data_IF_710220290991
#
_entry.id   IF_710220290991
#
_cell.length_a   1.000
_cell.length_b   1.000
_cell.length_c   1.000
_cell.angle_alpha   90.00
_cell.angle_beta   90.00
_cell.angle_gamma   90.00
#
_symmetry.space_group_name_H-M   'P 1'
#
loop_
_entity.id
_entity.type
_entity.pdbx_description
1 polymer ?
#
# COMPACT_ATOMS: atom_id res chain seq x y z
N UNK A 1 27.75 0.77 -26.19
CA UNK A 1 28.12 0.69 -25.21
C UNK A 1 26.45 1.09 -24.37
N UNK A 2 25.83 0.24 -23.71
CA UNK A 2 24.56 0.05 -23.10
C UNK A 2 23.87 1.22 -22.49
N UNK A 3 22.89 1.89 -22.93
CA UNK A 3 22.39 2.56 -22.24
C UNK A 3 21.03 1.86 -21.16
N UNK A 4 21.35 1.60 -19.90
CA UNK A 4 20.56 0.91 -19.67
C UNK A 4 19.21 1.85 -19.11
N UNK A 5 17.95 1.67 -20.07
CA UNK A 5 16.56 2.29 -19.83
C UNK A 5 16.15 1.43 -18.14
N UNK A 6 16.02 2.70 -16.70
CA UNK A 6 15.10 1.73 -15.62
C UNK A 6 13.69 2.66 -15.86
N UNK A 7 12.78 1.76 -16.61
CA UNK A 7 11.31 1.71 -16.66
C UNK A 7 10.85 1.23 -15.55
N UNK A 8 9.84 2.11 -14.98
CA UNK A 8 8.87 1.72 -13.95
C UNK A 8 7.27 1.19 -14.49
N UNK A 9 6.90 -0.03 -13.90
CA UNK A 9 6.34 -0.85 -14.99
C UNK A 9 4.72 0.00 -14.06
N UNK A 10 3.64 -0.25 -14.79
CA UNK A 10 2.15 0.34 -14.66
C UNK A 10 1.56 -1.51 -13.36
N UNK A 11 0.42 -0.54 -12.62
CA UNK A 11 -0.56 -1.40 -11.95
C UNK A 11 -1.95 -1.93 -12.57
N UNK A 12 -1.60 -3.49 -12.83
CA UNK A 12 -3.33 -3.77 -13.37
C UNK A 12 -4.05 -4.25 -13.00
N UNK A 13 -5.28 -3.61 -12.03
CA UNK A 13 -6.31 -4.07 -11.46
C UNK A 13 -7.60 -4.66 -11.98
N UNK A 14 -7.51 -5.60 -11.90
CA UNK A 14 -9.04 -6.70 -12.24
C UNK A 14 -9.75 -6.60 -11.18
N UNK A 15 -10.65 -5.89 -11.24
CA UNK A 15 -11.76 -6.20 -10.09
C UNK A 15 -13.22 -6.51 -11.18
N UNK A 16 -13.78 -7.68 -10.47
CA UNK A 16 -14.74 -8.39 -11.59
C UNK A 16 -16.20 -8.31 -10.98
N UNK A 17 -16.31 -7.10 -10.27
CA UNK A 17 -17.92 -6.65 -9.98
C UNK A 17 -17.75 -4.99 -9.83
N UNK A 18 -18.12 -5.15 -11.07
CA UNK A 18 -18.15 -3.41 -10.88
C UNK A 18 -17.30 -2.51 -10.79
N UNK A 19 -17.05 -1.75 -11.96
CA UNK A 19 -15.72 -1.10 -11.90
C UNK A 19 -14.43 -1.05 -12.29
N UNK A 20 -14.17 -1.36 -13.35
CA UNK A 20 -12.80 -0.93 -14.28
C UNK A 20 -12.27 -0.38 -14.10
N UNK A 21 -11.32 0.38 -13.34
CA UNK A 21 -10.50 1.51 -13.11
C UNK A 21 -9.02 0.85 -13.81
N UNK A 22 -8.66 0.76 -15.00
CA UNK A 22 -7.79 0.56 -15.99
C UNK A 22 -6.62 2.51 -15.03
N UNK A 23 -5.69 2.21 -14.30
CA UNK A 23 -5.10 3.50 -13.91
C UNK A 23 -3.50 2.81 -14.94
N UNK A 24 -3.63 3.49 -15.79
CA UNK A 24 -1.83 3.53 -16.60
C UNK A 24 -1.76 4.95 -16.73
N UNK A 25 -0.54 4.81 -15.68
CA UNK A 25 0.50 6.46 -15.38
C UNK A 25 1.70 6.17 -16.09
N UNK A 26 1.40 7.39 -17.33
CA UNK A 26 2.20 7.59 -18.23
C UNK A 26 3.03 8.23 -17.24
N UNK A 27 4.47 7.96 -17.28
CA UNK A 27 5.49 8.63 -16.75
C UNK A 27 6.30 9.58 -17.41
N UNK A 28 6.24 10.86 -17.39
CA UNK A 28 7.04 12.14 -17.95
C UNK A 28 8.63 11.85 -17.41
N UNK A 29 9.36 12.59 -18.22
CA UNK A 29 10.73 12.39 -18.41
C UNK A 29 11.01 13.44 -17.50
N UNK A 30 11.69 13.47 -16.68
CA UNK A 30 12.92 14.16 -16.12
C UNK A 30 14.30 13.86 -16.16
N UNK A 31 15.00 13.93 -16.79
CA UNK A 31 16.72 13.53 -16.87
C UNK A 31 17.88 14.57 -16.80
N UNK A 32 18.12 14.86 -15.88
CA UNK A 32 20.03 15.04 -16.29
C UNK A 32 20.35 16.45 -15.43
N UNK A 33 19.70 17.67 -15.51
CA UNK A 33 19.94 18.65 -15.04
C UNK A 33 19.82 19.34 -13.33
N UNK A 34 18.81 17.81 -13.01
CA UNK A 34 19.16 18.23 -11.22
C UNK A 34 20.63 17.65 -10.61
N UNK A 35 21.34 17.11 -10.70
CA UNK A 35 22.75 16.13 -10.02
C UNK A 35 24.27 17.41 -10.10
N UNK A 36 23.52 18.49 -10.85
CA UNK A 36 24.87 19.76 -10.49
C UNK A 36 24.39 20.91 -9.46
N UNK A 37 23.33 20.85 -9.45
CA UNK A 37 22.86 21.96 -8.01
C UNK A 37 22.66 21.19 -6.25
N UNK A 38 22.74 19.73 -6.33
CA UNK A 38 23.33 19.23 -5.28
C UNK A 38 24.61 19.07 -4.87
N UNK A 39 25.76 19.05 -5.67
CA UNK A 39 26.88 19.39 -4.97
C UNK A 39 27.58 20.50 -4.60
N UNK A 40 26.25 21.50 -4.46
CA UNK A 40 26.80 22.89 -4.17
C UNK A 40 26.15 23.37 -2.97
N UNK A 41 25.41 22.29 -2.37
CA UNK A 41 24.64 22.27 -0.75
C UNK A 41 25.24 21.69 0.37
N UNK A 42 26.79 21.47 0.08
CA UNK A 42 27.35 20.73 1.43
C UNK A 42 27.92 22.12 1.90
N UNK A 43 26.97 22.78 2.52
CA UNK A 43 27.60 23.64 3.97
C UNK A 43 26.07 24.16 4.28
N UNK A 44 25.83 24.11 5.52
CA UNK A 44 24.86 24.92 6.66
C UNK A 44 23.63 23.98 6.92
N UNK A 45 23.44 23.47 8.28
CA UNK A 45 22.59 22.87 8.63
C UNK A 45 21.75 24.03 9.02
N UNK A 46 20.99 24.75 7.98
CA UNK A 46 19.32 25.38 8.66
C UNK A 46 18.44 24.09 9.04
N UNK A 47 18.01 24.32 9.52
CA UNK A 47 16.49 23.15 9.87
C UNK A 47 15.88 23.94 8.36
N UNK A 48 15.43 23.80 7.46
CA UNK A 48 14.17 23.94 6.29
C UNK A 48 13.42 23.32 7.05
N UNK A 49 12.22 23.83 7.21
CA UNK A 49 11.01 22.88 7.62
C UNK A 49 10.72 22.62 6.46
N UNK A 50 10.41 21.36 6.20
CA UNK A 50 9.93 20.34 4.78
C UNK A 50 8.60 20.43 5.24
N UNK A 51 7.60 21.09 4.11
CA UNK A 51 5.91 20.41 3.72
C UNK A 51 5.98 19.71 3.64
N UNK A 52 4.82 19.10 3.01
CA UNK A 52 4.24 17.77 2.68
C UNK A 52 4.84 17.94 1.10
N UNK A 53 4.11 19.13 0.24
CA UNK A 53 4.07 19.71 -1.07
C UNK A 53 5.65 19.12 -2.08
N UNK A 54 6.56 19.33 -1.08
CA UNK A 54 8.00 19.76 -1.32
C UNK A 54 8.36 17.68 -1.39
N UNK A 55 8.12 16.75 -0.30
CA UNK A 55 8.24 15.45 -0.78
C UNK A 55 7.51 14.42 -1.67
N UNK A 56 5.86 14.44 -1.42
CA UNK A 56 4.87 14.01 -1.71
C UNK A 56 4.67 14.22 -3.58
N UNK A 57 4.33 12.75 -4.20
CA UNK A 57 4.54 12.75 -5.14
C UNK A 57 3.09 13.61 -5.95
N UNK A 58 2.90 14.58 -7.21
CA UNK A 58 1.85 14.69 -7.76
C UNK A 58 0.90 15.44 -6.60
N UNK A 59 0.85 16.19 -5.83
CA UNK A 59 0.36 16.98 -4.40
C UNK A 59 -0.82 17.41 -4.81
N UNK A 60 -0.57 18.50 -6.52
CA UNK A 60 -1.35 19.15 -6.60
C UNK A 60 -2.80 18.43 -7.36
N UNK A 61 -2.64 17.13 -7.70
CA UNK A 61 -3.51 16.19 -8.28
C UNK A 61 -4.22 15.79 -7.31
N UNK A 62 -3.71 15.54 -6.05
CA UNK A 62 -4.23 14.60 -4.80
C UNK A 62 -5.12 15.73 -4.50
N UNK A 63 -4.20 17.10 -3.94
CA UNK A 63 -5.82 18.11 -3.70
C UNK A 63 -7.11 18.57 -4.32
N UNK A 64 -6.83 18.39 -5.87
CA UNK A 64 -7.80 18.45 -6.53
C UNK A 64 -9.00 17.31 -6.76
N UNK A 65 -8.04 16.25 -6.47
CA UNK A 65 -9.18 15.50 -6.21
C UNK A 65 -10.02 15.04 -4.59
N UNK A 66 -9.09 15.62 -3.87
CA UNK A 66 -9.83 16.15 -2.57
C UNK A 66 -10.70 17.26 -2.55
N UNK A 67 -10.59 18.09 -3.26
CA UNK A 67 -11.63 19.31 -3.71
C UNK A 67 -13.12 18.94 -4.22
N UNK A 68 -12.30 17.79 -5.32
CA UNK A 68 -13.41 17.01 -6.16
C UNK A 68 -14.42 15.75 -5.00
N UNK A 69 -14.11 15.93 -3.81
CA UNK A 69 -14.42 14.65 -2.96
C UNK A 69 -14.45 13.32 -3.52
N UNK A 70 -13.32 13.18 -4.33
CA UNK A 70 -13.39 11.63 -4.52
C UNK A 70 -13.00 10.69 -3.78
N UNK A 71 -13.86 9.64 -3.86
CA UNK A 71 -13.96 9.05 -2.82
C UNK A 71 -14.60 9.02 -1.57
N UNK A 72 -14.95 10.00 -1.07
CA UNK A 72 -15.56 10.54 0.14
C UNK A 72 -16.75 9.57 0.39
N UNK A 73 -16.80 9.34 1.69
CA UNK A 73 -17.60 8.27 1.85
C UNK A 73 -18.33 9.45 3.11
N UNK A 74 -19.71 8.80 3.33
CA UNK A 74 -20.23 9.24 4.80
C UNK A 74 -20.04 8.73 5.89
N UNK A 75 -18.82 8.52 6.50
CA UNK A 75 -18.74 7.86 7.86
C UNK A 75 -18.38 8.53 9.28
N UNK A 76 -18.90 7.86 10.38
CA UNK A 76 -19.09 8.27 11.64
C UNK A 76 -16.86 8.13 11.70
N UNK A 77 -16.71 9.25 12.35
CA UNK A 77 -15.49 9.09 12.85
C UNK A 77 -15.34 8.22 14.18
N UNK A 78 -14.38 7.05 13.98
CA UNK A 78 -13.40 6.50 15.02
C UNK A 78 -12.37 7.22 15.50
N UNK A 79 -12.02 6.39 16.73
CA UNK A 79 -10.71 7.01 17.20
C UNK A 79 -9.25 6.62 15.97
N UNK A 80 -8.50 7.32 16.42
CA UNK A 80 -7.39 7.02 15.26
C UNK A 80 -6.94 5.58 15.54
N UNK A 81 -6.16 4.78 14.51
CA UNK A 81 -5.72 3.54 14.71
C UNK A 81 -5.08 3.25 13.63
N UNK A 82 -3.65 2.75 13.52
CA UNK A 82 -2.66 2.37 12.50
C UNK A 82 -2.06 1.13 11.96
N UNK A 83 -2.29 0.68 10.74
CA UNK A 83 -2.26 -0.39 10.02
C UNK A 83 -0.68 -0.20 10.38
N UNK A 84 -0.18 -0.14 9.19
CA UNK A 84 1.25 0.08 8.20
C UNK A 84 2.08 1.20 8.16
N UNK A 85 3.31 1.61 7.90
CA UNK A 85 4.14 2.64 7.14
C UNK A 85 4.80 2.20 5.97
N UNK A 86 5.31 2.66 5.01
CA UNK A 86 5.42 2.13 3.87
C UNK A 86 6.78 3.51 3.52
N UNK A 87 8.34 3.37 3.82
CA UNK A 87 8.58 4.43 3.03
C UNK A 87 9.83 4.43 1.82
N UNK A 88 9.55 5.46 0.82
CA UNK A 88 9.86 5.13 -0.70
C UNK A 88 10.85 6.04 -0.79
N UNK A 89 11.63 6.14 0.45
CA UNK A 89 12.78 7.01 0.33
C UNK A 89 12.07 8.44 0.26
N UNK A 90 11.64 9.95 -0.57
CA UNK A 90 10.95 10.37 -0.50
C UNK A 90 10.28 10.59 -0.02
N UNK A 91 8.57 10.02 -0.20
CA UNK A 91 7.73 10.29 0.63
C UNK A 91 7.55 8.56 1.52
N UNK A 92 6.51 9.22 2.31
CA UNK A 92 6.06 7.89 3.18
C UNK A 92 4.96 7.47 2.83
N UNK A 93 3.68 6.50 3.40
CA UNK A 93 2.18 5.92 3.39
C UNK A 93 2.23 5.74 4.85
N UNK A 94 1.21 6.05 5.56
CA UNK A 94 0.85 5.31 6.33
C UNK A 94 -0.62 5.38 5.99
N UNK A 95 -0.74 3.85 6.50
CA UNK A 95 -2.06 3.25 6.59
C UNK A 95 -2.49 3.22 7.58
N UNK A 96 -4.03 3.81 7.72
CA UNK A 96 -4.97 3.69 9.17
C UNK A 96 -5.85 2.91 9.01
N UNK A 97 -6.30 2.54 10.35
CA UNK A 97 -8.12 1.78 9.99
C UNK A 97 -8.87 2.64 10.85
N UNK A 98 -8.59 3.69 10.53
CA UNK A 98 -9.65 4.68 11.55
C UNK A 98 -10.44 5.51 10.34
N UNK A 99 -11.66 5.19 10.43
CA UNK A 99 -12.65 5.76 9.04
C UNK A 99 -13.01 7.00 9.64
N UNK A 100 -13.74 8.20 8.58
CA UNK A 100 -13.94 9.09 9.11
C UNK A 100 -12.95 10.21 9.10
N UNK A 101 -11.58 10.14 8.44
CA UNK A 101 -11.04 11.06 8.63
C UNK A 101 -10.23 11.70 7.17
N UNK A 102 -11.47 11.17 6.09
CA UNK A 102 -11.16 12.04 5.03
C UNK A 102 -10.94 13.69 5.23
N UNK A 103 -10.06 14.15 4.46
CA UNK A 103 -9.56 15.43 4.69
C UNK A 103 -9.70 16.12 6.00
N UNK A 104 -9.61 15.37 7.25
CA UNK A 104 -8.97 15.64 8.56
C UNK A 104 -7.43 16.00 8.63
N UNK A 105 -7.13 17.16 9.13
CA UNK A 105 -5.59 17.74 9.12
C UNK A 105 -5.09 16.68 9.68
N UNK A 106 -3.82 16.05 10.39
CA UNK A 106 -3.40 15.28 11.06
C UNK A 106 -1.65 15.73 10.83
N UNK A 107 -0.79 14.87 11.43
CA UNK A 107 0.14 15.43 11.49
C UNK A 107 1.31 14.01 11.25
N UNK A 108 2.28 14.32 11.13
CA UNK A 108 3.15 12.74 11.02
C UNK A 108 4.17 12.84 11.51
N UNK A 109 4.33 11.52 12.45
CA UNK A 109 5.80 11.59 13.62
C UNK A 109 6.22 10.66 13.17
N UNK A 110 7.63 11.15 13.31
CA UNK A 110 8.84 10.46 13.13
C UNK A 110 9.33 9.87 13.99
N UNK A 111 9.76 8.22 14.66
CA UNK A 111 10.82 7.30 15.41
C UNK A 111 11.44 6.89 15.02
N UNK A 112 12.47 6.75 16.01
CA UNK A 112 13.88 5.70 16.08
C UNK A 112 13.23 4.36 16.26
N UNK A 113 14.22 3.22 16.42
CA UNK A 113 14.24 2.37 17.03
C UNK A 113 13.88 2.04 18.48
N UNK A 114 14.12 2.90 19.44
CA UNK A 114 13.73 3.15 20.47
C UNK A 114 13.09 3.90 21.32
N UNK A 115 11.65 4.27 19.49
CA UNK A 115 10.68 5.01 20.01
C UNK A 115 10.84 6.34 20.49
N UNK A 116 11.87 7.08 19.97
CA UNK A 116 12.65 9.04 20.13
C UNK A 116 12.01 9.45 19.15
N UNK A 117 11.53 10.61 18.98
CA UNK A 117 11.07 11.39 18.00
C UNK A 117 12.26 12.09 17.33
N UNK A 118 12.46 11.55 15.78
CA UNK A 118 13.53 12.08 15.50
C UNK A 118 13.52 13.81 14.42
N UNK A 119 12.40 13.82 14.23
CA UNK A 119 12.34 14.92 13.24
C UNK A 119 10.96 15.58 13.67
N UNK A 120 10.78 17.19 13.72
CA UNK A 120 9.53 17.89 13.87
C UNK A 120 8.42 17.26 12.79
N UNK A 121 7.37 16.86 14.02
CA UNK A 121 5.69 16.91 13.11
C UNK A 121 5.70 17.61 11.90
N UNK A 122 5.02 16.88 10.85
CA UNK A 122 4.82 17.40 9.68
C UNK A 122 3.57 17.29 9.43
N UNK A 123 2.68 18.49 8.83
CA UNK A 123 0.94 18.80 9.11
C UNK A 123 0.92 17.71 7.69
N UNK A 124 -0.24 17.27 7.34
CA UNK A 124 -0.92 17.00 6.29
C UNK A 124 -2.48 16.43 6.69
N UNK A 125 -2.87 15.67 5.54
CA UNK A 125 -4.12 15.77 5.65
C UNK A 125 -4.30 13.90 5.54
N UNK A 126 -5.63 13.48 5.74
CA UNK A 126 -5.80 11.98 5.47
C UNK A 126 -6.51 12.30 4.11
N UNK A 127 -5.98 11.57 3.50
CA UNK A 127 -6.45 11.58 1.96
C UNK A 127 -5.25 10.55 0.90
N UNK A 128 -5.78 9.36 0.32
CA UNK A 128 -7.96 9.24 0.23
C UNK A 128 -8.07 8.55 1.81
N UNK A 129 -9.06 8.62 2.10
CA UNK A 129 -9.95 8.00 3.43
C UNK A 129 -8.72 6.07 3.30
N UNK A 130 -8.72 6.25 5.10
CA UNK A 130 -7.31 5.58 4.93
C UNK A 130 -5.98 5.32 5.02
N UNK A 131 -5.62 6.49 4.44
CA UNK A 131 -4.11 6.64 3.55
C UNK A 131 -3.77 8.34 4.46
N UNK A 132 -2.72 8.17 4.91
CA UNK A 132 -2.20 9.72 5.18
C UNK A 132 -0.50 9.21 4.74
N UNK A 133 -0.76 10.34 3.17
CA UNK A 133 0.77 10.50 3.32
C UNK A 133 1.63 11.54 3.98
N UNK A 134 2.47 11.20 3.92
CA UNK A 134 3.75 11.89 4.85
C UNK A 134 5.16 11.83 4.05
N UNK A 135 6.15 13.02 4.21
CA UNK A 135 7.35 12.81 3.98
C UNK A 135 8.42 11.50 4.33
N UNK A 136 9.30 11.14 3.16
CA UNK A 136 10.05 10.22 3.65
C UNK A 136 11.23 10.28 4.08
N UNK A 137 11.48 9.62 5.43
CA UNK A 137 12.91 9.63 6.25
C UNK A 137 13.48 8.36 6.54
N UNK A 138 14.62 8.48 5.92
CA UNK A 138 15.55 7.00 6.03
C UNK A 138 15.48 6.80 7.45
N UNK A 139 15.84 7.84 8.54
CA UNK A 139 16.22 6.86 9.93
C UNK A 139 14.79 6.48 10.77
N UNK A 140 13.55 6.77 10.11
CA UNK A 140 12.43 6.46 10.75
C UNK A 140 12.38 4.88 11.01
N UNK A 141 12.20 4.48 12.15
CA UNK A 141 12.16 2.72 12.13
C UNK A 141 10.50 2.56 12.48
N UNK A 142 9.88 3.46 13.16
CA UNK A 142 8.32 3.79 13.28
C UNK A 142 7.88 4.98 13.09
N UNK A 143 6.43 4.70 12.23
CA UNK A 143 5.75 6.24 12.41
C UNK A 143 4.61 6.47 13.01
N UNK A 144 3.95 8.17 13.30
CA UNK A 144 2.66 7.88 14.05
C UNK A 144 1.98 8.88 13.56
N UNK A 145 0.49 8.85 13.42
CA UNK A 145 -0.01 9.63 13.12
C UNK A 145 -0.77 10.75 14.32
N UNK A 146 -0.59 12.04 14.85
CA UNK A 146 -1.72 12.67 15.61
C UNK A 146 -2.45 13.83 15.15
N UNK A 147 -3.01 14.10 15.70
CA UNK A 147 -4.19 15.18 15.68
C UNK A 147 -3.72 16.48 15.52
N UNK A 148 -2.99 16.37 16.32
CA UNK A 148 -2.43 17.76 16.86
C UNK A 148 -0.86 17.33 17.10
N UNK A 149 0.21 18.88 16.99
CA UNK A 149 1.77 18.76 17.23
C UNK A 149 2.30 18.69 18.86
N UNK A 150 1.13 19.07 19.43
CA UNK A 150 1.24 18.37 21.32
C UNK A 150 0.92 17.10 21.41
N UNK A 151 -0.05 16.03 20.52
CA UNK A 151 -0.14 15.23 21.04
C UNK A 151 0.10 14.16 21.49
N UNK A 152 0.38 13.52 22.82
CA UNK A 152 1.58 12.82 22.94
C UNK A 152 1.53 11.35 21.95
N UNK A 153 2.55 10.71 21.66
CA UNK A 153 2.53 9.71 20.64
C UNK A 153 2.25 8.33 21.44
N UNK A 154 1.02 7.59 21.07
CA UNK A 154 0.36 6.23 21.89
C UNK A 154 0.28 5.21 20.83
N UNK A 155 0.25 5.52 19.54
CA UNK A 155 0.47 4.85 18.57
C UNK A 155 1.51 4.81 17.68
N UNK A 156 2.29 3.84 17.41
CA UNK A 156 2.87 3.35 16.31
C UNK A 156 2.52 2.22 15.02
N UNK A 157 3.52 2.63 13.90
CA UNK A 157 3.39 1.58 13.03
C UNK A 157 4.94 1.42 12.74
N UNK A 158 5.43 0.03 12.66
CA UNK A 158 6.89 0.07 11.74
C UNK A 158 7.07 0.50 10.45
N UNK A 159 7.96 0.71 10.06
CA UNK A 159 8.11 1.21 8.65
C UNK A 159 8.96 0.32 7.90
N UNK A 160 7.88 -0.13 7.16
CA UNK A 160 8.98 -1.07 5.83
C UNK A 160 9.64 -0.06 5.10
N UNK A 161 10.97 0.04 5.05
CA UNK A 161 11.92 0.37 3.95
C UNK A 161 11.50 -0.28 2.30
N UNK A 162 10.64 0.56 1.78
CA UNK A 162 10.37 -0.50 0.56
C UNK A 162 11.40 0.69 -0.80
N UNK A 163 12.61 0.95 -0.83
CA UNK A 163 13.20 1.76 -1.19
C UNK A 163 14.48 0.49 -2.49
N UNK A 164 14.14 -0.49 -2.17
CA UNK A 164 14.62 -1.74 -3.01
C UNK A 164 14.22 -0.90 -4.57
N UNK A 165 15.12 -1.45 -5.69
CA UNK A 165 14.51 -1.31 -6.82
C UNK A 165 14.21 -2.25 -7.88
N UNK A 166 14.40 -3.69 -7.16
CA UNK A 166 13.82 -5.17 -7.29
C UNK A 166 12.94 -5.55 -6.66
N UNK A 167 11.89 -6.39 -7.74
CA UNK A 167 10.70 -6.62 -7.47
C UNK A 167 11.18 -7.44 -6.88
N UNK A 168 10.69 -8.52 -5.73
CA UNK A 168 10.97 -9.87 -4.70
C UNK A 168 10.29 -10.70 -5.82
N UNK A 169 8.72 -10.55 -6.01
CA UNK A 169 7.71 -11.24 -7.63
C UNK A 169 7.56 -10.62 -8.29
N UNK A 170 7.56 -11.31 -9.41
CA UNK A 170 6.78 -11.12 -11.02
C UNK A 170 5.69 -10.61 -10.39
N UNK A 171 4.72 -11.65 -9.94
CA UNK A 171 2.95 -11.53 -9.82
C UNK A 171 2.76 -11.95 -8.62
N UNK A 172 2.34 -11.17 -7.97
CA UNK A 172 1.81 -11.45 -6.81
C UNK A 172 0.05 -11.07 -6.40
N UNK A 173 -0.67 -11.98 -5.34
CA UNK A 173 -2.13 -11.71 -5.69
C UNK A 173 -2.37 -11.04 -4.13
N UNK A 174 -3.31 -10.19 -4.04
CA UNK A 174 -3.60 -9.93 -3.12
C UNK A 174 -5.40 -10.02 -2.90
N UNK A 175 -5.54 -10.46 -1.86
CA UNK A 175 -6.92 -11.67 -1.36
C UNK A 175 -7.58 -10.21 -0.72
N UNK A 176 -8.98 -10.22 -1.17
CA UNK A 176 -9.86 -9.18 0.17
C UNK A 176 -10.09 -10.04 1.09
N UNK A 177 -9.97 -8.83 1.83
CA UNK A 177 -10.36 -9.57 3.43
C UNK A 177 -10.89 -10.24 4.23
N UNK A 178 -10.74 -11.16 4.77
CA UNK A 178 -11.71 -12.65 5.25
C UNK A 178 -11.61 -11.77 6.51
N UNK A 179 -13.36 -11.68 6.55
CA UNK A 179 -13.92 -11.64 8.30
C UNK A 179 -15.20 -12.62 8.31
N UNK A 180 -15.76 -12.41 9.30
CA UNK A 180 -16.89 -13.36 9.72
C UNK A 180 -16.33 -14.79 10.46
N UNK A 181 -17.24 -15.72 10.82
CA UNK A 181 -16.75 -17.00 10.81
C UNK A 181 -17.44 -18.36 10.81
N UNK A 182 -17.33 -18.02 9.49
CA UNK A 182 -17.52 -18.87 8.59
C UNK A 182 -16.39 -19.89 8.30
N UNK A 183 -16.53 -21.39 8.20
CA UNK A 183 -15.42 -22.07 7.60
C UNK A 183 -15.12 -21.91 6.04
N UNK A 184 -14.04 -21.31 5.91
CA UNK A 184 -13.39 -20.95 4.77
C UNK A 184 -12.20 -21.90 3.70
N UNK A 185 -11.78 -22.93 4.59
CA UNK A 185 -10.23 -23.51 4.52
C UNK A 185 -10.20 -23.94 3.25
N UNK A 186 -11.29 -24.30 2.79
CA UNK A 186 -11.32 -24.90 1.49
C UNK A 186 -11.18 -24.34 0.37
N UNK A 187 -12.48 -23.54 0.63
CA UNK A 187 -12.20 -22.16 -0.35
C UNK A 187 -10.54 -21.42 -0.56
N UNK A 188 -9.74 -21.21 0.68
CA UNK A 188 -8.63 -20.60 0.79
C UNK A 188 -7.37 -21.64 0.43
N UNK A 189 -7.53 -22.97 0.48
CA UNK A 189 -6.50 -23.89 -0.13
C UNK A 189 -6.95 -23.62 -1.79
N UNK A 190 -8.10 -24.15 -2.43
CA UNK A 190 -8.32 -23.92 -3.25
C UNK A 190 -8.09 -22.76 -4.20
N UNK A 191 -7.94 -21.79 -3.77
CA UNK A 191 -7.63 -20.28 -4.43
C UNK A 191 -6.11 -20.15 -4.31
N UNK A 192 -5.38 -20.34 -3.53
CA UNK A 192 -3.73 -20.47 -3.00
C UNK A 192 -3.13 -21.65 -3.77
N UNK A 193 -3.82 -22.93 -4.08
CA UNK A 193 -3.59 -23.69 -5.09
C UNK A 193 -3.43 -23.52 -6.54
N UNK A 194 -5.04 -23.15 -6.89
CA UNK A 194 -4.71 -22.27 -8.04
C UNK A 194 -4.07 -21.94 -8.65
N UNK A 195 -4.05 -20.34 -7.92
CA UNK A 195 -3.00 -19.38 -8.27
C UNK A 195 -1.67 -19.64 -8.72
N UNK A 196 -0.79 -20.77 -7.80
CA UNK A 196 0.00 -20.87 -7.73
C UNK A 196 0.89 -21.99 -9.06
N UNK A 197 -0.59 -22.79 -9.44
CA UNK A 197 -0.64 -23.42 -10.86
C UNK A 197 -0.54 -22.40 -11.82
N UNK A 198 -1.45 -21.14 -11.88
CA UNK A 198 -1.54 -19.77 -12.75
C UNK A 198 -0.60 -18.82 -12.51
N UNK A 199 0.84 -19.49 -12.14
CA UNK A 199 1.87 -18.76 -11.87
C UNK A 199 1.89 -17.84 -10.96
N UNK A 200 1.25 -17.37 -9.72
CA UNK A 200 1.27 -16.40 -9.10
C UNK A 200 2.53 -16.98 -7.95
N UNK A 201 3.15 -16.12 -7.42
CA UNK A 201 4.66 -16.14 -6.59
C UNK A 201 3.75 -16.11 -5.13
N UNK A 202 3.15 -15.00 -4.81
CA UNK A 202 3.07 -15.00 -3.97
C UNK A 202 1.99 -13.97 -3.04
N UNK A 203 1.40 -14.45 -2.03
CA UNK A 203 -0.08 -14.42 -1.75
C UNK A 203 -0.08 -12.89 -0.33
N UNK A 204 -1.13 -12.23 -0.51
CA UNK A 204 -0.97 -11.15 0.73
C UNK A 204 -2.54 -11.58 1.12
N UNK A 205 -2.87 -11.51 2.55
CA UNK A 205 -4.07 -11.80 2.78
C UNK A 205 -4.30 -10.82 4.08
N UNK A 206 -5.14 -10.17 4.16
CA UNK A 206 -6.12 -9.23 5.49
C UNK A 206 -7.13 -10.30 5.92
N UNK A 207 -6.50 -10.38 7.42
CA UNK A 207 -8.08 -11.29 8.34
C UNK A 207 -8.20 -10.19 8.80
N UNK A 208 -9.77 -9.97 9.39
CA UNK A 208 -10.53 -9.18 10.57
C UNK A 208 -10.80 -10.45 11.31
N UNK A 209 -11.46 -11.41 11.30
CA UNK A 209 -12.18 -12.79 11.77
C UNK A 209 -12.09 -13.78 11.29
N UNK A 210 -11.10 -15.10 11.53
CA UNK A 210 -11.51 -16.07 11.12
C UNK A 210 -11.46 -17.26 12.01
N UNK A 211 -12.07 -18.79 12.24
CA UNK A 211 -12.04 -19.67 12.87
C UNK A 211 -10.67 -20.21 12.72
N UNK A 212 -10.61 -21.53 14.16
CA UNK A 212 -9.39 -21.69 14.04
C UNK A 212 -8.57 -22.72 12.97
N UNK A 213 -9.57 -23.61 12.30
CA UNK A 213 -9.41 -24.48 11.38
C UNK A 213 -8.74 -23.90 10.04
N UNK A 214 -9.71 -22.72 9.40
CA UNK A 214 -9.31 -21.99 8.68
C UNK A 214 -7.39 -21.48 8.71
N UNK A 215 -7.84 -21.01 10.22
CA UNK A 215 -6.06 -20.08 10.50
C UNK A 215 -4.82 -20.92 10.52
N UNK A 216 -5.31 -22.50 11.02
CA UNK A 216 -3.97 -23.40 11.11
C UNK A 216 -3.62 -23.97 9.81
N UNK A 217 -4.48 -24.41 8.71
CA UNK A 217 -4.00 -24.14 7.21
C UNK A 217 -3.55 -22.52 6.53
N UNK A 218 -3.89 -21.55 6.86
CA UNK A 218 -3.25 -20.05 6.45
C UNK A 218 -1.96 -20.01 7.36
N UNK A 219 -1.76 -20.49 8.68
CA UNK A 219 -0.38 -20.16 9.22
C UNK A 219 0.55 -21.40 8.82
N UNK A 220 -0.05 -22.32 8.02
CA UNK A 220 0.69 -23.46 6.90
C UNK A 220 1.49 -22.74 6.13
N UNK A 221 0.47 -21.89 5.28
CA UNK A 221 0.81 -21.15 3.68
C UNK A 221 1.93 -20.07 4.28
N UNK A 222 1.99 -19.68 5.51
CA UNK A 222 2.57 -18.19 6.06
C UNK A 222 3.91 -19.13 6.29
N UNK A 223 4.07 -20.15 6.97
CA UNK A 223 5.36 -20.95 7.42
C UNK A 223 5.88 -21.32 6.16
N UNK A 224 5.43 -21.75 5.44
CA UNK A 224 6.45 -22.24 3.63
C UNK A 224 6.41 -20.99 2.93
N UNK A 225 6.49 -19.75 3.42
CA UNK A 225 5.79 -18.49 2.48
C UNK A 225 5.66 -18.47 1.37
N UNK A 226 4.82 -19.01 1.21
CA UNK A 226 3.76 -19.06 0.27
C UNK A 226 2.87 -17.42 0.25
N UNK A 227 2.58 -17.40 1.24
CA UNK A 227 1.92 -16.00 2.04
C UNK A 227 1.98 -14.80 2.98
N UNK A 228 1.65 -14.11 2.91
CA UNK A 228 1.97 -12.86 4.10
C UNK A 228 0.66 -12.52 4.73
N UNK A 229 0.04 -12.37 5.94
CA UNK A 229 -1.14 -12.13 6.53
C UNK A 229 -0.68 -10.78 7.41
N UNK A 230 -1.41 -9.78 7.25
CA UNK A 230 -1.91 -8.77 7.80
C UNK A 230 -2.95 -8.67 8.78
N UNK A 231 -3.47 -9.03 9.79
CA UNK A 231 -4.72 -9.22 10.89
C UNK A 231 -5.37 -7.54 11.54
N UNK A 232 -6.26 -7.09 11.12
CA UNK A 232 -6.74 -5.80 11.32
C UNK A 232 -6.90 -6.11 13.02
N UNK A 233 -6.17 -4.58 13.51
CA UNK A 233 -6.33 -4.60 15.21
C UNK A 233 -7.59 -4.16 15.45
N UNK A 234 -8.00 -3.02 14.82
CA UNK A 234 -9.92 -2.55 15.01
C UNK A 234 -10.38 -3.75 15.30
N UNK A 235 -11.32 -4.12 16.54
CA UNK A 235 -12.54 -4.65 16.69
C UNK A 235 -13.75 -3.56 16.64
N UNK A 236 -13.51 -2.50 15.71
CA UNK A 236 -14.60 -1.94 16.00
C UNK A 236 -15.72 -2.60 14.79
N UNK A 237 -16.68 -2.94 15.68
CA UNK A 237 -18.10 -2.95 14.16
C UNK A 237 -18.31 -2.39 13.35
N UNK A 238 -17.60 -2.20 11.88
CA UNK A 238 -18.00 -1.44 10.92
C UNK A 238 -18.61 -2.16 9.87
N UNK A 239 -18.73 -1.87 9.02
CA UNK A 239 -19.12 -2.95 8.04
C UNK A 239 -18.42 -3.12 6.57
N UNK A 240 -18.11 -4.06 6.66
CA UNK A 240 -17.50 -5.50 6.00
C UNK A 240 -17.08 -4.27 4.21
N UNK A 241 -17.47 -3.74 3.64
CA UNK A 241 -16.92 -2.93 2.63
C UNK A 241 -15.82 -2.01 2.80
N UNK A 242 -16.32 -1.97 4.52
CA UNK A 242 -14.76 -0.78 5.01
C UNK A 242 -13.52 -1.34 4.96
N UNK A 243 -13.53 -2.59 5.31
CA UNK A 243 -12.51 -3.39 5.79
C UNK A 243 -12.20 -3.59 4.38
N UNK A 244 -12.65 -4.04 3.37
CA UNK A 244 -11.75 -4.18 2.08
C UNK A 244 -11.18 -2.99 1.64
N UNK A 245 -11.84 -1.84 1.81
CA UNK A 245 -10.99 -0.56 1.09
C UNK A 245 -9.64 -0.75 2.00
N UNK A 246 -9.82 -0.77 3.24
CA UNK A 246 -8.34 -0.72 4.25
C UNK A 246 -7.61 -1.64 3.31
N UNK A 247 -8.32 -3.26 3.36
CA UNK A 247 -7.35 -3.83 2.97
C UNK A 247 -6.65 -3.78 1.29
N UNK A 248 -7.48 -2.85 0.14
CA UNK A 248 -6.91 -3.28 -0.64
C UNK A 248 -6.07 -2.02 -0.78
N UNK A 249 -6.35 -1.14 -0.16
CA UNK A 249 -5.27 0.11 -0.31
C UNK A 249 -3.85 -0.16 0.59
N UNK A 250 -3.97 -0.45 1.70
CA UNK A 250 -2.63 -1.09 2.59
C UNK A 250 -2.11 -2.46 1.30
N UNK A 251 -2.55 -3.45 0.88
CA UNK A 251 -1.84 -3.95 -0.20
C UNK A 251 -1.43 -3.16 -1.34
N UNK A 252 -2.23 -2.66 -1.71
CA UNK A 252 -1.32 -1.88 -2.70
C UNK A 252 -0.29 -0.89 -2.68
N UNK A 253 -0.44 0.03 -1.57
CA UNK A 253 0.65 0.59 -1.44
C UNK A 253 2.53 -0.62 -0.78
N UNK A 254 1.39 -1.39 0.16
CA UNK A 254 2.99 -2.48 0.93
C UNK A 254 3.73 -2.83 -0.71
N UNK A 255 2.77 -3.06 -1.73
CA UNK A 255 3.29 -3.89 -2.62
C UNK A 255 4.46 -2.86 -3.67
N UNK A 256 3.77 -1.50 -3.65
CA UNK A 256 4.55 -0.50 -4.44
C UNK A 256 5.84 -1.04 -5.04
N UNK A 257 6.88 -1.03 -4.64
CA UNK A 257 7.87 -2.08 -5.09
C UNK A 257 8.38 -3.44 -4.76
N UNK A 258 7.59 -4.03 -4.40
CA UNK A 258 7.78 -5.60 -3.74
C UNK A 258 7.17 -6.49 -4.78
N UNK A 259 6.14 -6.41 -5.61
CA UNK A 259 5.88 -7.10 -6.80
C UNK A 259 5.97 -6.29 -7.73
N UNK A 260 6.13 -6.77 -9.15
CA UNK A 260 5.94 -5.80 -10.44
C UNK A 260 4.61 -5.93 -11.09
N UNK A 261 3.97 -7.01 -10.60
CA UNK A 261 2.23 -7.22 -11.03
C UNK A 261 1.59 -7.52 -9.61
N UNK A 262 0.43 -6.86 -9.40
CA UNK A 262 -0.37 -7.49 -8.41
C UNK A 262 -1.91 -7.66 -8.49
N UNK A 263 -2.49 -8.65 -8.78
CA UNK A 263 -3.82 -9.13 -8.97
C UNK A 263 -4.66 -9.06 -7.80
N UNK A 264 -5.60 -8.20 -7.64
CA UNK A 264 -6.75 -8.38 -6.96
C UNK A 264 -7.54 -9.27 -6.92
N UNK A 265 -8.16 -10.28 -5.93
CA UNK A 265 -9.50 -11.13 -6.22
C UNK A 265 -9.53 -11.37 -4.77
N UNK A 266 -11.02 -11.71 -4.70
CA UNK A 266 -12.13 -12.42 -3.80
C UNK A 266 -11.49 -13.92 -3.61
N UNK A 267 -12.16 -14.60 -2.63
CA UNK A 267 -12.06 -16.00 -2.18
C UNK A 267 -12.87 -16.63 -3.06
N UNK A 268 -13.78 -16.61 -3.46
CA UNK A 268 -14.75 -17.17 -4.60
C UNK A 268 -14.12 -16.98 -6.06
N UNK A 269 -13.32 -15.88 -6.50
CA UNK A 269 -13.12 -16.19 -7.76
C UNK A 269 -12.33 -16.70 -8.28
N UNK A 270 -12.10 -16.61 -9.20
CA UNK A 270 -11.15 -17.27 -10.47
C UNK A 270 -11.05 -16.63 -11.71
N UNK A 271 -9.68 -16.13 -11.76
CA UNK A 271 -9.46 -16.18 -13.22
C UNK A 271 -8.82 -16.89 -14.04
N UNK A 272 -9.29 -17.44 -15.20
CA UNK A 272 -9.17 -18.72 -16.02
C UNK A 272 -8.87 -18.02 -17.44
N UNK A 273 -7.33 -17.74 -18.17
CA UNK A 273 -7.36 -16.85 -19.42
C UNK A 273 -7.80 -18.12 -20.29
N UNK A 274 -8.28 -17.78 -21.77
CA UNK A 274 -8.49 -18.25 -22.55
C UNK A 274 -7.43 -18.96 -23.48
N UNK A 275 -7.05 -20.07 -23.48
CA UNK A 275 -5.98 -21.23 -24.33
C UNK A 275 -5.23 -21.37 -22.79
N UNK A 276 -4.12 -22.16 -24.01
CA UNK A 276 -3.27 -22.72 -22.83
C UNK A 276 -2.03 -21.37 -22.08
N UNK A 277 -2.39 -20.41 -21.47
CA UNK A 277 -1.12 -19.83 -20.94
C UNK A 277 -2.02 -19.69 -19.47
N UNK A 278 -0.93 -19.51 -18.49
CA UNK A 278 -1.27 -18.69 -17.60
C UNK A 278 -1.55 -17.66 -16.94
N UNK A 279 -2.27 -17.52 -15.53
CA UNK A 279 -2.76 -15.59 -15.43
C UNK A 279 -1.36 -15.16 -15.43
N UNK A 280 -0.12 -15.24 -14.90
CA UNK A 280 0.53 -15.12 -14.50
C UNK A 280 1.69 -14.20 -16.00
N UNK A 281 1.58 -15.31 -17.10
CA UNK A 281 1.69 -14.80 -18.44
C UNK A 281 0.76 -14.15 -19.35
N UNK A 282 -0.55 -14.18 -18.89
CA UNK A 282 -1.67 -13.38 -19.52
C UNK A 282 -1.34 -12.17 -18.90
N UNK A 283 -0.77 -11.76 -18.02
CA UNK A 283 -1.08 -10.04 -17.22
C UNK A 283 0.80 -9.95 -18.18
N UNK A 284 1.60 -11.01 -18.13
CA UNK A 284 2.95 -10.14 -18.45
C UNK A 284 3.01 -9.90 -19.67
N UNK A 285 1.94 -10.79 -20.93
CA UNK A 285 1.81 -10.08 -22.12
C UNK A 285 0.99 -9.27 -22.26
N UNK A 286 0.09 -8.63 -21.35
CA UNK A 286 -1.06 -7.53 -21.90
C UNK A 286 -0.12 -6.39 -21.48
N UNK A 287 1.25 -6.20 -20.71
CA UNK A 287 2.27 -5.08 -20.55
C UNK A 287 2.70 -4.97 -21.94
N UNK A 288 3.56 -5.92 -22.64
CA UNK A 288 3.95 -5.90 -23.68
C UNK A 288 2.98 -5.03 -24.96
N UNK A 289 1.83 -5.53 -25.18
CA UNK A 289 0.75 -4.83 -26.13
C UNK A 289 0.48 -3.56 -25.75
N UNK A 290 0.61 -3.06 -24.53
CA UNK A 290 0.27 -1.56 -24.13
C UNK A 290 0.88 -0.82 -24.59
N UNK A 291 2.07 -1.18 -25.48
CA UNK A 291 3.67 -0.06 -25.91
C UNK A 291 3.61 -0.06 -27.11
N UNK A 292 2.93 -0.57 -28.03
CA UNK A 292 3.04 -0.16 -29.53
C UNK A 292 1.92 0.32 -30.07
#
# INVERSE_FOLDING_TARGET
>A
MALEKSEQKGVVILCMTTMMLLFSYKKDVENSEFMECLNQMSSGHSHVRRTIEQCVPHHELLEEQMKRQTGKAALNRTAMSLLAAYNYGRYAIVTVEAQGWYGREVYCRYLDANLRETEPAIRTVVFPEFIVYCCGLERAAHMSITQTVDEAVVLTAPVMQNQERHYKYDVSLCLAPIYGKNSVWLLLAEMIEYYKLQGIEHFFLYVKDMEAYSKRLLDDYVNSGDAEVVYFKSHDNRNDKLWQLVGVEDCLYKNRNFSRFLLFGDLDERLTPVGNITVAEFISFAHLFTFT
#
